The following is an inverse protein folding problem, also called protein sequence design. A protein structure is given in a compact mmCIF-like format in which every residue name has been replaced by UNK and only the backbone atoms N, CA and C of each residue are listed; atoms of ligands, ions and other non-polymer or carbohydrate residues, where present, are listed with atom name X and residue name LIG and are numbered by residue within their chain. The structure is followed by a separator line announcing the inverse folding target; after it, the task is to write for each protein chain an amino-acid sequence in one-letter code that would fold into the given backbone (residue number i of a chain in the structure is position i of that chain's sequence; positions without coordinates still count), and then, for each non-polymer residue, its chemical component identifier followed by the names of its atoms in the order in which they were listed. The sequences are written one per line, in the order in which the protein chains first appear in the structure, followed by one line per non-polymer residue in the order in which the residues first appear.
data_IF_591359957965
#
_entry.id   IF_591359957965
#
_cell.length_a   1.000
_cell.length_b   1.000
_cell.length_c   1.000
_cell.angle_alpha   90.00
_cell.angle_beta   90.00
_cell.angle_gamma   90.00
#
_symmetry.space_group_name_H-M   'P 1'
#
loop_
_entity.id
_entity.type
_entity.pdbx_description
1 polymer ?
#
# COMPACT_ATOMS: atom_id res chain seq x y z
N UNK A 1 -37.60 30.96 -12.19
CA UNK A 1 -36.31 31.38 -12.65
C UNK A 1 -35.59 31.75 -11.19
N UNK A 2 -34.22 31.19 -10.87
CA UNK A 2 -33.44 30.04 -11.18
C UNK A 2 -32.28 29.46 -10.88
N UNK A 3 -31.67 27.99 -10.77
CA UNK A 3 -30.55 28.16 -10.07
C UNK A 3 -30.57 27.06 -8.86
N UNK A 4 -31.15 25.81 -9.37
CA UNK A 4 -30.69 24.68 -8.67
C UNK A 4 -29.21 25.22 -8.19
N UNK A 5 -28.55 24.76 -6.98
CA UNK A 5 -27.11 24.26 -7.14
C UNK A 5 -27.12 22.79 -6.38
N UNK A 6 -27.05 21.50 -6.83
CA UNK A 6 -27.02 19.98 -6.42
C UNK A 6 -25.02 20.24 -5.76
N UNK A 7 -25.41 20.51 -4.25
CA UNK A 7 -24.38 20.44 -3.29
C UNK A 7 -24.15 18.98 -3.54
N UNK A 8 -23.25 18.88 -5.02
CA UNK A 8 -22.27 17.17 -4.33
C UNK A 8 -21.06 17.27 -4.46
N UNK A 9 -20.03 16.26 -3.40
CA UNK A 9 -18.74 16.64 -3.28
C UNK A 9 -18.31 16.80 -1.67
N UNK A 10 -18.84 16.50 -0.93
CA UNK A 10 -18.07 15.75 0.35
C UNK A 10 -17.73 14.45 0.63
N UNK A 11 -16.55 13.92 0.12
CA UNK A 11 -15.55 13.14 0.38
C UNK A 11 -14.47 12.88 0.72
N UNK A 12 -14.11 12.18 1.78
CA UNK A 12 -13.22 11.76 2.74
C UNK A 12 -11.58 12.58 2.70
N UNK A 13 -11.05 12.84 3.61
CA UNK A 13 -9.40 13.43 4.13
C UNK A 13 -9.01 14.10 4.47
N UNK A 14 -9.71 14.53 5.61
CA UNK A 14 -9.12 15.59 6.59
C UNK A 14 -8.79 14.86 7.99
N UNK A 15 -7.89 14.19 8.26
CA UNK A 15 -7.47 13.50 9.47
C UNK A 15 -5.81 13.94 9.94
N UNK A 16 -5.59 15.22 9.53
CA UNK A 16 -4.08 15.57 10.17
C UNK A 16 -3.95 17.10 10.75
N UNK A 17 -4.81 17.15 11.96
CA UNK A 17 -4.21 18.98 12.14
C UNK A 17 -4.81 19.88 12.10
N UNK A 18 -5.90 20.50 12.68
CA UNK A 18 -6.20 21.78 12.83
C UNK A 18 -5.10 22.69 13.59
N UNK A 19 -4.86 23.83 12.64
CA UNK A 19 -4.17 25.36 13.38
C UNK A 19 -4.47 26.11 12.49
N UNK A 20 -5.45 27.10 13.09
CA UNK A 20 -5.63 28.01 12.29
C UNK A 20 -5.10 28.90 11.98
N UNK A 21 -4.82 30.01 10.59
CA UNK A 21 -4.18 30.70 10.60
C UNK A 21 -4.22 31.19 8.93
N UNK A 22 -5.17 31.84 8.40
CA UNK A 22 -5.60 32.16 7.33
C UNK A 22 -4.40 32.57 6.51
N UNK A 23 -3.60 32.11 4.99
CA UNK A 23 -3.22 32.46 3.94
C UNK A 23 -3.30 31.41 2.94
N UNK A 24 -3.47 32.28 1.66
CA UNK A 24 -4.11 31.83 0.55
C UNK A 24 -2.55 31.58 0.12
N UNK A 25 -2.45 30.12 -1.12
CA UNK A 25 -1.77 30.44 -1.60
C UNK A 25 -0.36 28.82 -1.23
N UNK A 26 -0.92 27.68 -1.44
CA UNK A 26 -0.09 26.87 -2.23
C UNK A 26 -1.39 25.42 -1.96
N UNK A 27 -1.70 24.71 -3.00
CA UNK A 27 -2.66 23.42 -3.11
C UNK A 27 -1.30 22.51 -2.17
N UNK A 28 -1.53 22.31 -0.92
CA UNK A 28 -0.51 20.87 -0.20
C UNK A 28 -0.70 19.72 -0.95
N UNK A 29 -0.15 19.64 -2.09
CA UNK A 29 -0.12 18.83 -2.89
C UNK A 29 0.59 17.26 -2.37
N UNK A 30 0.26 17.22 -1.14
CA UNK A 30 1.22 16.22 -0.46
C UNK A 30 -0.26 14.86 0.30
N UNK A 31 -1.55 15.38 0.23
CA UNK A 31 -2.26 14.27 0.79
C UNK A 31 -3.74 14.34 -0.52
N UNK A 32 -3.14 14.66 -1.79
CA UNK A 32 -3.51 14.38 -3.28
C UNK A 32 -2.94 13.05 -3.62
N UNK A 33 -2.10 12.56 -3.58
CA UNK A 33 -1.89 11.14 -3.99
C UNK A 33 -2.49 10.01 -3.87
N UNK A 34 -2.79 9.89 -2.73
CA UNK A 34 -3.49 8.83 -1.72
C UNK A 34 -5.09 9.00 -2.48
N UNK A 35 -5.77 10.26 -2.02
CA UNK A 35 -6.76 9.95 -2.69
C UNK A 35 -7.06 10.05 -4.40
N UNK A 36 -5.88 10.49 -4.75
CA UNK A 36 -6.04 10.28 -6.70
C UNK A 36 -5.87 8.75 -7.06
N UNK A 37 -4.96 8.15 -6.63
CA UNK A 37 -5.07 6.96 -6.66
C UNK A 37 -5.87 5.37 -5.81
N UNK A 38 -6.74 6.22 -4.73
CA UNK A 38 -8.05 5.52 -4.56
C UNK A 38 -8.84 5.87 -5.53
N UNK A 39 -9.13 6.85 -6.13
CA UNK A 39 -10.29 7.17 -7.04
C UNK A 39 -10.01 6.57 -8.60
N UNK A 40 -8.79 6.14 -8.94
CA UNK A 40 -7.79 5.48 -9.96
C UNK A 40 -8.57 4.11 -9.62
N UNK A 41 -7.64 3.44 -8.79
CA UNK A 41 -8.77 2.04 -8.47
C UNK A 41 -10.22 1.83 -8.66
N UNK A 42 -10.97 2.91 -7.92
CA UNK A 42 -12.27 2.69 -7.94
C UNK A 42 -12.51 2.66 -9.70
N UNK A 43 -12.34 3.81 -9.98
CA UNK A 43 -12.95 4.26 -11.40
C UNK A 43 -12.13 2.61 -12.36
N UNK A 44 -10.89 2.12 -11.94
CA UNK A 44 -10.57 0.75 -12.94
C UNK A 44 -11.49 -0.14 -12.78
N UNK A 45 -11.85 -0.37 -11.01
CA UNK A 45 -12.34 -1.89 -10.86
C UNK A 45 -13.88 -1.75 -11.44
N UNK A 46 -14.70 -0.22 -11.44
CA UNK A 46 -16.00 0.04 -11.64
C UNK A 46 -15.89 -0.61 -13.56
N UNK A 47 -14.75 -0.11 -14.25
CA UNK A 47 -14.47 -0.83 -15.64
C UNK A 47 -14.32 -2.04 -15.78
N UNK A 48 -13.72 -2.64 -14.59
CA UNK A 48 -13.58 -4.57 -14.92
C UNK A 48 -15.40 -5.12 -14.44
N UNK A 49 -15.95 -4.10 -13.80
CA UNK A 49 -17.44 -4.68 -13.56
C UNK A 49 -18.26 -4.60 -14.75
N UNK A 50 -18.26 -3.61 -15.92
CA UNK A 50 -18.21 -3.45 -16.79
C UNK A 50 -18.30 -4.68 -18.06
N UNK A 51 -19.29 -5.63 -18.15
CA UNK A 51 -18.87 -6.59 -19.06
C UNK A 51 -19.13 -6.31 -20.66
N UNK A 52 -19.59 -5.29 -20.45
CA UNK A 52 -19.48 -4.38 -22.48
C UNK A 52 -17.72 -4.41 -22.77
N UNK A 53 -16.81 -4.39 -21.61
CA UNK A 53 -15.56 -4.00 -21.97
C UNK A 53 -14.49 -5.02 -22.17
N UNK A 54 -15.33 -6.47 -21.94
CA UNK A 54 -14.50 -7.33 -22.62
C UNK A 54 -13.31 -8.36 -21.78
N UNK A 55 -13.70 -7.70 -20.19
CA UNK A 55 -12.64 -7.46 -18.75
C UNK A 55 -13.31 -9.25 -18.15
N UNK A 56 -14.36 -9.88 -18.68
CA UNK A 56 -14.63 -10.99 -18.19
C UNK A 56 -16.00 -10.45 -16.90
N UNK A 57 -16.39 -9.11 -16.54
CA UNK A 57 -17.38 -8.47 -15.77
C UNK A 57 -16.97 -8.95 -14.48
N UNK A 58 -18.18 -9.70 -13.46
CA UNK A 58 -18.52 -9.91 -11.99
C UNK A 58 -17.16 -11.09 -11.77
N UNK A 59 -16.97 -11.62 -12.81
CA UNK A 59 -16.21 -13.03 -13.12
C UNK A 59 -14.41 -12.75 -13.30
N UNK A 60 -14.31 -11.61 -13.89
CA UNK A 60 -12.96 -11.33 -13.71
C UNK A 60 -12.42 -12.16 -14.76
N UNK A 61 -11.04 -11.66 -15.49
CA UNK A 61 -10.47 -12.75 -16.18
C UNK A 61 -9.93 -14.02 -15.26
N UNK A 62 -10.37 -15.16 -16.31
CA UNK A 62 -10.28 -16.57 -15.91
C UNK A 62 -9.42 -17.09 -17.20
N UNK A 63 -9.16 -18.27 -16.63
CA UNK A 63 -8.10 -19.39 -17.78
C UNK A 63 -6.81 -18.94 -17.68
N UNK A 64 -6.02 -18.45 -16.92
CA UNK A 64 -5.00 -18.33 -16.70
C UNK A 64 -3.98 -19.69 -16.26
N UNK A 65 -4.07 -20.74 -17.53
CA UNK A 65 -3.53 -22.15 -16.66
C UNK A 65 -1.88 -22.21 -17.65
N UNK A 66 -1.39 -21.64 -18.57
CA UNK A 66 -0.15 -21.35 -18.62
C UNK A 66 0.36 -20.27 -18.44
N UNK A 67 1.60 -19.70 -18.30
CA UNK A 67 2.50 -19.05 -18.18
C UNK A 67 3.49 -19.03 -18.81
N UNK A 68 3.72 -18.81 -19.77
CA UNK A 68 5.29 -18.58 -20.96
C UNK A 68 5.15 -20.15 -21.24
N UNK A 69 4.21 -20.83 -21.46
CA UNK A 69 4.15 -22.06 -22.13
C UNK A 69 4.04 -22.96 -21.29
N UNK A 70 4.51 -23.04 -19.83
CA UNK A 70 4.25 -23.83 -18.69
C UNK A 70 2.96 -23.73 -18.13
N UNK A 71 2.23 -24.96 -17.43
CA UNK A 71 1.03 -25.26 -16.92
C UNK A 71 1.30 -24.39 -15.32
N UNK A 72 0.78 -23.61 -14.89
CA UNK A 72 0.75 -23.36 -13.80
C UNK A 72 0.25 -24.30 -12.88
N UNK A 73 -0.61 -24.97 -13.11
CA UNK A 73 -1.10 -26.38 -12.08
C UNK A 73 0.18 -27.25 -11.62
N UNK A 74 1.10 -27.26 -12.64
CA UNK A 74 2.81 -28.15 -12.23
C UNK A 74 3.26 -27.68 -11.07
N UNK A 75 3.70 -29.17 -10.44
CA UNK A 75 4.56 -28.66 -9.53
C UNK A 75 5.70 -27.76 -9.07
N UNK A 76 6.58 -27.99 -10.45
CA UNK A 76 7.40 -27.50 -11.05
C UNK A 76 7.71 -26.02 -11.30
N UNK A 77 6.29 -25.35 -11.88
CA UNK A 77 6.01 -24.12 -11.97
C UNK A 77 5.37 -23.33 -10.56
N UNK A 78 5.03 -24.06 -9.70
CA UNK A 78 4.59 -23.38 -8.18
C UNK A 78 5.69 -23.14 -7.68
N UNK A 79 6.21 -24.36 -7.23
CA UNK A 79 7.65 -23.76 -6.54
C UNK A 79 8.36 -23.34 -7.28
N UNK A 80 8.46 -22.81 -8.84
CA UNK A 80 9.70 -21.90 -9.27
C UNK A 80 8.70 -20.22 -9.12
N UNK A 81 7.21 -20.35 -8.89
CA UNK A 81 6.93 -18.95 -8.56
C UNK A 81 6.92 -18.66 -6.87
N UNK A 82 6.92 -20.05 -5.98
CA UNK A 82 6.90 -19.78 -4.82
C UNK A 82 8.34 -18.90 -4.45
N UNK A 83 9.58 -19.62 -5.47
CA UNK A 83 11.40 -18.83 -5.08
C UNK A 83 11.11 -17.69 -5.88
N UNK A 84 10.97 -17.29 -6.65
CA UNK A 84 10.71 -15.86 -7.55
C UNK A 84 9.81 -15.00 -6.24
N UNK A 85 9.06 -15.57 -5.93
CA UNK A 85 8.12 -14.22 -4.67
C UNK A 85 9.71 -14.18 -3.74
N UNK A 86 9.98 -15.15 -3.17
CA UNK A 86 10.96 -14.86 -1.96
C UNK A 86 12.21 -14.36 -2.48
N UNK A 87 12.54 -14.37 -3.49
CA UNK A 87 13.99 -13.76 -4.32
C UNK A 87 13.30 -12.30 -4.61
N UNK A 88 12.39 -12.06 -4.96
CA UNK A 88 11.72 -10.77 -5.19
C UNK A 88 11.67 -9.89 -4.06
N UNK A 89 10.94 -10.74 -2.40
CA UNK A 89 11.20 -9.97 -1.75
C UNK A 89 12.35 -9.37 -1.23
N UNK A 90 13.44 -10.65 -1.37
CA UNK A 90 14.76 -10.74 -0.58
C UNK A 90 15.62 -9.09 -1.65
N UNK A 91 15.14 -8.73 -2.68
CA UNK A 91 15.70 -7.86 -3.29
C UNK A 91 15.22 -6.84 -3.08
N UNK A 92 13.56 -6.76 -2.99
CA UNK A 92 12.97 -5.92 -2.41
C UNK A 92 13.39 -4.88 -0.99
N UNK A 93 13.77 -5.77 -0.12
CA UNK A 93 13.91 -5.88 1.18
C UNK A 93 15.73 -5.23 0.92
N UNK A 94 16.36 -5.65 -0.04
CA UNK A 94 18.06 -4.98 0.04
C UNK A 94 17.17 -3.89 -0.79
N UNK A 95 17.14 -3.62 -1.70
CA UNK A 95 16.96 -2.15 -2.65
C UNK A 95 16.34 -1.31 -1.61
N UNK A 96 15.72 -1.36 -0.90
CA UNK A 96 15.06 -0.65 0.51
C UNK A 96 16.35 -0.21 1.08
N UNK A 97 16.93 -1.47 1.36
CA UNK A 97 18.06 -0.87 2.72
C UNK A 97 18.97 -0.27 1.99
N UNK A 98 19.81 -0.45 0.82
CA UNK A 98 20.39 0.23 0.33
C UNK A 98 20.21 1.67 0.27
N UNK A 99 18.93 2.44 -0.37
CA UNK A 99 18.60 3.31 -0.35
C UNK A 99 18.65 4.34 0.57
N UNK A 100 17.65 3.56 1.99
CA UNK A 100 17.96 4.77 3.20
C UNK A 100 19.07 4.39 3.91
N UNK A 101 19.90 3.66 3.47
CA UNK A 101 21.56 3.99 3.81
C UNK A 101 22.41 4.80 2.89
N UNK A 102 21.90 5.38 1.82
CA UNK A 102 22.37 6.04 0.93
C UNK A 102 22.30 7.53 1.53
N UNK A 103 22.89 8.80 0.64
CA UNK A 103 22.67 10.22 0.85
C UNK A 103 21.00 10.56 0.80
N UNK A 104 20.60 9.79 -0.30
CA UNK A 104 19.28 10.10 -0.52
C UNK A 104 18.45 9.76 0.57
N UNK A 105 18.93 8.56 1.12
CA UNK A 105 18.01 8.06 2.40
C UNK A 105 17.91 9.31 3.78
N UNK A 106 19.34 10.01 4.00
CA UNK A 106 19.13 11.06 4.64
C UNK A 106 18.31 12.04 4.24
N UNK A 107 18.53 12.79 2.83
CA UNK A 107 17.52 13.64 2.50
C UNK A 107 16.10 13.40 2.96
N UNK A 108 15.47 12.09 2.45
CA UNK A 108 14.08 11.55 2.83
C UNK A 108 13.62 12.13 4.47
N UNK A 109 14.61 11.25 4.65
CA UNK A 109 14.66 11.03 6.35
C UNK A 109 14.31 12.82 7.02
N UNK A 110 15.25 14.14 6.38
CA UNK A 110 14.99 15.12 6.62
C UNK A 110 13.72 15.91 6.04
N UNK A 111 13.39 15.56 4.75
CA UNK A 111 11.96 15.53 4.53
C UNK A 111 10.99 15.38 5.31
N UNK A 112 10.83 14.62 5.47
CA UNK A 112 9.34 13.82 6.54
C UNK A 112 9.88 14.24 8.01
N UNK A 113 10.93 14.98 8.75
CA UNK A 113 11.34 15.60 9.63
C UNK A 113 10.77 17.04 9.46
N UNK A 114 11.09 18.27 8.37
CA UNK A 114 10.69 18.93 8.15
C UNK A 114 10.68 19.59 6.84
N UNK A 115 10.18 19.37 6.04
CA UNK A 115 9.93 19.41 4.51
C UNK A 115 10.75 21.69 4.36
N UNK A 116 10.10 22.37 5.34
CA UNK A 116 10.02 23.62 4.55
C UNK A 116 11.77 23.66 4.60
N UNK A 117 12.12 22.99 5.91
CA UNK A 117 13.96 22.89 6.47
C UNK A 117 14.48 22.55 5.26
N UNK A 118 14.24 21.47 4.88
CA UNK A 118 14.75 20.85 4.04
C UNK A 118 14.57 21.62 2.31
N UNK A 119 13.65 21.96 1.77
CA UNK A 119 13.49 23.10 0.96
C UNK A 119 14.79 24.50 1.08
N UNK A 120 14.83 24.95 2.22
CA UNK A 120 15.55 26.08 2.64
C UNK A 120 16.89 26.02 2.46
N UNK A 121 17.60 24.50 2.61
CA UNK A 121 18.68 23.84 2.51
C UNK A 121 19.23 23.69 0.99
N UNK A 122 18.30 24.09 -0.13
CA UNK A 122 18.43 23.95 -1.64
C UNK A 122 17.60 22.38 -2.15
N UNK A 123 17.23 21.41 -1.15
CA UNK A 123 16.78 20.53 -1.60
C UNK A 123 16.04 20.45 -2.65
N UNK A 124 15.49 19.94 -3.90
CA UNK A 124 14.20 19.81 -4.55
C UNK A 124 13.50 18.69 -3.51
N UNK A 125 12.49 19.06 -3.04
CA UNK A 125 11.66 18.01 -2.02
C UNK A 125 10.90 17.37 -3.29
N UNK A 126 10.30 18.14 -4.31
CA UNK A 126 9.28 17.65 -5.08
C UNK A 126 9.61 16.00 -6.03
N UNK A 127 10.79 16.43 -6.43
CA UNK A 127 11.63 15.57 -7.09
C UNK A 127 12.11 14.16 -6.58
N UNK A 128 12.63 14.36 -4.89
CA UNK A 128 12.51 13.15 -4.16
C UNK A 128 11.35 12.37 -3.71
N UNK A 129 10.45 13.55 -3.17
CA UNK A 129 8.78 12.35 -3.43
C UNK A 129 8.38 11.78 -4.42
N UNK A 130 8.61 12.40 -5.89
CA UNK A 130 8.25 11.77 -7.05
C UNK A 130 8.60 10.59 -7.18
N UNK A 131 10.58 10.71 -7.07
CA UNK A 131 11.26 9.39 -7.17
C UNK A 131 10.82 8.08 -5.94
N UNK A 132 10.45 8.48 -4.73
CA UNK A 132 9.94 7.74 -3.84
C UNK A 132 8.47 6.91 -4.22
N UNK A 133 7.53 7.59 -5.17
CA UNK A 133 6.25 7.39 -5.75
C UNK A 133 6.48 6.70 -6.80
N UNK A 134 7.08 6.93 -7.82
CA UNK A 134 7.59 6.03 -8.69
C UNK A 134 7.95 4.40 -8.05
N UNK A 135 9.34 4.76 -7.59
CA UNK A 135 10.08 3.73 -7.26
C UNK A 135 9.09 2.53 -6.33
N UNK A 136 8.28 3.09 -5.47
CA UNK A 136 6.92 2.23 -4.85
C UNK A 136 6.12 1.71 -5.73
N UNK A 137 5.56 2.74 -7.09
CA UNK A 137 5.16 2.01 -7.39
C UNK A 137 5.35 0.88 -8.43
N UNK A 138 6.54 0.69 -8.67
CA UNK A 138 7.29 -0.53 -9.74
C UNK A 138 7.29 -1.59 -8.75
N UNK A 139 8.26 -1.25 -7.19
CA UNK A 139 7.37 -2.52 -6.40
C UNK A 139 6.62 -3.20 -6.26
N UNK A 140 5.51 -2.01 -6.13
CA UNK A 140 3.55 -3.03 -6.28
C UNK A 140 3.10 -3.66 -7.74
N UNK A 141 4.16 -2.90 -8.61
CA UNK A 141 3.64 -3.95 -10.00
C UNK A 141 4.49 -4.96 -10.05
N UNK A 142 5.62 -5.05 -9.58
CA UNK A 142 6.49 -6.33 -9.49
C UNK A 142 5.53 -7.35 -8.67
N UNK A 143 5.08 -6.79 -7.84
CA UNK A 143 4.52 -7.89 -6.48
C UNK A 143 3.08 -8.18 -6.84
N UNK A 144 2.50 -7.22 -7.56
CA UNK A 144 0.89 -7.46 -8.69
C UNK A 144 1.43 -8.94 -9.67
N UNK A 145 2.65 -8.41 -10.22
CA UNK A 145 2.32 -9.68 -11.47
C UNK A 145 3.29 -10.54 -11.30
N UNK A 146 3.75 -11.07 -10.02
CA UNK A 146 3.86 -12.85 -9.57
C UNK A 146 2.64 -13.12 -8.30
N UNK A 147 1.78 -11.73 -7.98
CA UNK A 147 0.56 -12.70 -7.17
C UNK A 147 -0.48 -13.36 -8.26
N UNK A 148 -0.66 -12.70 -9.49
CA UNK A 148 -1.46 -12.75 -10.26
C UNK A 148 -1.25 -14.15 -11.04
N UNK A 149 -0.24 -14.64 -11.24
CA UNK A 149 -0.17 -16.46 -11.73
C UNK A 149 -0.29 -17.24 -10.14
N UNK A 150 0.27 -16.80 -9.12
CA UNK A 150 -0.38 -18.11 -8.01
C UNK A 150 -1.72 -17.86 -7.70
N UNK A 151 -2.67 -17.00 -8.09
CA UNK A 151 -4.15 -16.72 -7.59
C UNK A 151 -4.58 -17.48 -9.03
N UNK A 152 -4.22 -17.47 -10.21
CA UNK A 152 -4.70 -18.17 -11.20
C UNK A 152 -6.49 -17.10 -12.20
N UNK A 153 -6.62 -16.46 -10.99
CA UNK A 153 -7.92 -15.55 -11.45
C UNK A 153 -7.78 -14.06 -11.57
N UNK A 154 -8.02 -13.44 -12.19
CA UNK A 154 -8.31 -11.72 -11.81
C UNK A 154 -9.62 -11.15 -11.50
N UNK A 155 -9.80 -11.18 -9.87
CA UNK A 155 -10.92 -10.56 -9.70
C UNK A 155 -11.31 -9.44 -9.47
N UNK A 156 -11.84 -8.53 -10.12
CA UNK A 156 -12.28 -7.44 -10.06
C UNK A 156 -12.50 -6.67 -8.21
N UNK A 157 -12.94 -7.41 -7.54
CA UNK A 157 -13.01 -7.59 -6.05
C UNK A 157 -11.81 -7.11 -5.49
N UNK A 158 -10.96 -7.30 -5.88
CA UNK A 158 -8.90 -7.12 -5.60
C UNK A 158 -8.79 -5.73 -5.53
N UNK A 159 -9.85 -4.84 -6.09
CA UNK A 159 -9.38 -3.36 -6.60
C UNK A 159 -9.93 -3.04 -5.51
N UNK A 160 -10.74 -3.30 -4.66
CA UNK A 160 -11.53 -2.57 -3.44
C UNK A 160 -10.35 -1.66 -2.69
N UNK A 161 -10.93 -0.04 -2.75
CA UNK A 161 -10.42 0.38 -1.38
C UNK A 161 -10.22 -0.22 -0.34
N UNK A 162 -10.86 -1.27 0.13
CA UNK A 162 -10.58 -2.10 1.23
C UNK A 162 -9.23 -2.81 1.76
N UNK A 163 -9.46 -2.75 0.09
CA UNK A 163 -7.80 -3.87 0.15
C UNK A 163 -6.30 -2.71 0.25
N UNK A 164 -6.64 -1.49 0.03
CA UNK A 164 -5.64 -0.92 0.00
C UNK A 164 -5.38 -0.37 1.69
N UNK A 165 -6.37 -0.06 2.30
CA UNK A 165 -6.77 0.14 3.64
C UNK A 165 -5.98 -0.89 4.36
N UNK A 166 -5.99 -2.29 4.34
CA UNK A 166 -5.53 -3.45 4.89
C UNK A 166 -3.96 -3.35 4.56
N UNK A 167 -3.44 -2.76 3.66
CA UNK A 167 -2.17 -2.90 3.12
C UNK A 167 -1.33 -1.95 4.12
N UNK A 168 -2.24 -0.76 4.21
CA UNK A 168 -1.63 0.03 5.22
C UNK A 168 -1.88 -0.10 6.45
N UNK A 169 -2.86 -1.28 7.38
CA UNK A 169 -2.77 -1.84 8.46
C UNK A 169 -1.93 -2.14 8.77
N UNK A 170 -0.97 -3.52 7.92
CA UNK A 170 -0.13 -4.29 8.08
C UNK A 170 1.39 -3.53 8.22
N UNK A 171 1.22 -2.41 7.22
CA UNK A 171 2.28 -1.48 7.80
C UNK A 171 2.45 -0.94 9.51
N UNK A 172 1.41 0.07 9.57
CA UNK A 172 0.81 0.24 11.04
C UNK A 172 0.95 -0.84 12.16
N UNK A 173 0.81 -2.34 11.88
CA UNK A 173 1.05 -3.47 12.96
C UNK A 173 2.15 -3.30 13.10
N UNK A 174 3.16 -3.72 11.78
CA UNK A 174 4.32 -4.13 12.20
C UNK A 174 5.26 -3.15 11.97
N UNK A 175 5.14 -1.59 11.96
CA UNK A 175 5.85 -0.75 12.97
C UNK A 175 6.53 0.11 11.48
N UNK A 176 6.27 1.34 11.13
CA UNK A 176 6.20 2.46 9.78
C UNK A 176 8.02 2.67 9.84
N UNK A 177 8.61 2.68 11.13
CA UNK A 177 10.01 2.14 10.86
C UNK A 177 11.27 1.70 10.55
N UNK A 178 10.56 0.38 10.42
CA UNK A 178 11.47 -0.56 10.06
C UNK A 178 10.95 -1.82 8.88
N UNK A 179 12.07 -2.29 7.98
CA UNK A 179 11.54 -3.27 6.65
C UNK A 179 11.50 -4.47 7.34
N UNK A 180 11.47 -4.69 8.39
CA UNK A 180 11.27 -6.23 8.72
C UNK A 180 10.32 -6.12 9.66
N UNK A 181 9.71 -5.28 10.44
CA UNK A 181 8.45 -4.66 11.02
C UNK A 181 7.16 -5.39 9.95
N UNK A 182 7.52 -4.46 8.45
CA UNK A 182 6.36 -4.44 8.11
C UNK A 182 6.06 -6.10 6.94
N UNK A 183 7.18 -6.60 7.03
CA UNK A 183 6.98 -7.72 6.50
C UNK A 183 6.23 -8.63 7.49
N UNK A 184 6.16 -8.60 9.19
CA UNK A 184 5.93 -9.43 9.99
C UNK A 184 4.48 -9.01 10.46
N UNK A 185 4.55 -7.73 10.41
CA UNK A 185 2.81 -7.37 10.44
C UNK A 185 1.90 -8.16 9.24
N UNK A 186 2.50 -8.07 7.87
CA UNK A 186 1.98 -8.31 6.73
C UNK A 186 1.86 -9.81 6.98
N UNK A 187 2.38 -10.80 7.44
CA UNK A 187 2.57 -11.88 7.93
C UNK A 187 1.70 -12.01 8.90
N UNK A 188 1.39 -11.00 10.02
CA UNK A 188 0.75 -11.19 10.77
C UNK A 188 -1.16 -10.91 10.58
N UNK A 189 -0.90 -10.16 10.01
CA UNK A 189 -2.51 -9.71 9.70
C UNK A 189 -3.11 -10.25 9.20
N UNK A 190 -2.11 -10.94 7.85
CA UNK A 190 -2.61 -11.93 6.95
C UNK A 190 -3.25 -13.14 8.06
N UNK A 191 -2.33 -14.21 8.72
CA UNK A 191 -2.79 -15.00 9.10
C UNK A 191 -4.20 -14.81 10.09
N UNK A 192 -4.04 -13.70 10.34
CA UNK A 192 -5.48 -12.93 11.26
C UNK A 192 -6.75 -13.23 10.43
N UNK A 193 -6.79 -12.72 9.17
CA UNK A 193 -7.77 -12.78 8.12
C UNK A 193 -8.44 -14.08 8.17
N UNK A 194 -7.41 -15.06 7.49
CA UNK A 194 -7.55 -16.30 7.33
C UNK A 194 -8.15 -17.08 8.17
N UNK A 195 -7.52 -16.73 9.50
CA UNK A 195 -8.52 -17.14 10.89
C UNK A 195 -9.85 -16.86 11.28
N UNK A 196 -9.96 -15.37 11.10
CA UNK A 196 -11.45 -14.72 11.21
C UNK A 196 -12.24 -14.95 10.12
N UNK A 197 -11.71 -15.03 8.72
CA UNK A 197 -12.34 -15.43 7.76
C UNK A 197 -13.59 -16.78 8.01
N UNK A 198 -12.22 -17.44 8.77
CA UNK A 198 -12.58 -19.10 8.82
C UNK A 198 -14.19 -19.21 9.55
N UNK A 199 -13.80 -18.26 10.54
CA UNK A 199 -14.58 -18.47 11.72
C UNK A 199 -16.36 -17.26 11.85
N UNK A 200 -15.75 -16.30 11.65
CA UNK A 200 -16.77 -15.10 11.52
C UNK A 200 -16.33 -14.75 10.28
N UNK A 201 -16.64 -14.29 9.23
CA UNK A 201 -16.57 -13.65 7.62
C UNK A 201 -17.06 -11.86 7.86
N UNK A 202 -17.83 -11.99 8.71
CA UNK A 202 -18.53 -10.63 8.60
C UNK A 202 -18.11 -9.52 9.35
N UNK A 203 -17.33 -9.99 10.44
CA UNK A 203 -17.07 -9.28 11.81
C UNK A 203 -15.05 -8.74 11.74
N UNK A 204 -14.51 -9.76 10.21
CA UNK A 204 -13.33 -9.14 10.34
C UNK A 204 -13.38 -7.43 10.04
N UNK A 205 -13.79 -7.08 9.13
CA UNK A 205 -13.80 -5.45 8.68
C UNK A 205 -13.61 -5.40 10.22
N UNK A 206 -14.57 -4.95 11.12
CA UNK A 206 -14.52 -4.71 12.63
C UNK A 206 -13.37 -5.11 13.47
N UNK A 207 -13.40 -6.19 13.41
CA UNK A 207 -11.88 -6.87 14.10
C UNK A 207 -10.83 -6.02 13.53
N UNK A 208 -10.47 -5.33 12.39
CA UNK A 208 -9.30 -4.80 11.27
C UNK A 208 -9.47 -4.04 11.78
N UNK A 209 -10.63 -2.81 12.00
CA UNK A 209 -10.48 -0.99 12.09
C UNK A 209 -9.83 -1.73 13.71
N UNK A 210 -10.58 -2.63 15.00
CA UNK A 210 -10.35 -2.39 16.18
C UNK A 210 -8.41 -3.02 16.18
N UNK A 211 -8.11 -3.75 15.21
CA UNK A 211 -6.58 -4.06 15.60
C UNK A 211 -5.73 -2.67 14.76
N UNK A 212 -6.70 -1.92 13.86
CA UNK A 212 -5.45 -0.46 13.37
C UNK A 212 -6.05 0.80 14.71
N UNK A 213 -6.80 0.51 15.17
CA UNK A 213 -6.92 1.83 16.44
C UNK A 213 -6.22 0.72 17.82
N UNK A 214 -6.15 -0.31 18.18
CA UNK A 214 -5.26 -0.88 19.06
C UNK A 214 -4.20 -0.41 19.36
N UNK A 215 -3.54 -0.62 17.67
CA UNK A 215 -1.87 -0.74 17.31
C UNK A 215 -1.36 0.74 17.65
N UNK A 216 -2.47 2.16 16.80
CA UNK A 216 -1.82 3.30 16.71
C UNK A 216 -1.68 3.64 18.13
N UNK A 217 -2.92 2.96 18.80
CA UNK A 217 -3.35 3.80 20.83
C UNK A 217 -1.78 3.31 21.36
N UNK A 218 -1.74 2.23 21.29
CA UNK A 218 -0.95 1.03 22.29
C UNK A 218 0.25 0.61 21.82
N UNK A 219 0.77 0.76 20.76
CA UNK A 219 2.14 0.25 19.92
C UNK A 219 2.27 1.37 19.16
N UNK A 220 2.76 2.41 19.27
CA UNK A 220 2.70 3.60 18.35
C UNK A 220 4.11 3.63 17.33
N UNK A 221 5.08 2.35 18.12
CA UNK A 221 6.58 1.84 17.08
C UNK A 221 6.01 0.84 16.47
N UNK A 222 4.65 -0.06 16.60
CA UNK A 222 4.49 -1.29 16.17
C UNK A 222 5.11 -2.74 16.89
N UNK A 223 4.82 -3.64 16.37
CA UNK A 223 5.48 -5.19 17.30
C UNK A 223 7.36 -4.52 16.54
N UNK A 224 7.41 -3.60 15.68
CA UNK A 224 8.81 -3.95 15.66
C UNK A 224 9.81 -3.08 16.87
N UNK A 225 8.87 -2.17 17.06
CA UNK A 225 9.42 -1.37 18.85
C UNK A 225 9.49 -2.24 19.94
N UNK A 226 9.22 -3.51 19.67
CA UNK A 226 9.22 -4.08 21.09
C UNK A 226 10.65 -5.27 21.15
N UNK A 227 10.84 -5.02 19.60
CA UNK A 227 12.49 -6.10 19.86
C UNK A 227 13.36 -4.96 19.36
N UNK A 228 14.18 -4.93 20.64
CA UNK A 228 15.33 -4.16 20.73
C UNK A 228 16.09 -3.64 19.75
N UNK A 229 16.46 -3.38 18.38
CA UNK A 229 17.21 -2.98 17.90
C UNK A 229 18.44 -2.84 18.21
N UNK A 230 19.22 -3.46 18.63
CA UNK A 230 21.05 -4.05 18.48
C UNK A 230 21.28 -3.23 17.10
N UNK A 231 22.39 -2.97 17.42
CA UNK A 231 22.78 -1.85 16.16
C UNK A 231 22.34 -0.87 15.48
N UNK A 232 22.78 0.11 16.25
CA UNK A 232 22.54 1.88 15.24
C UNK A 232 23.29 1.32 14.04
N UNK A 233 22.76 1.54 13.06
CA UNK A 233 24.38 1.98 11.83
C UNK A 233 24.11 2.93 11.90
N UNK A 234 25.27 3.84 12.26
CA UNK A 234 25.27 5.98 12.37
C UNK A 234 25.53 5.64 10.85
#
# INVERSE_FOLDING_TARGET
ADRLHVMTYDYTGSWASASGHHSALHPDGCSTPFSMTQALSYALMLAFFRNDMGFGGNNGFTDFKELLGFDLQSDGTRSALLVSTVVALAVTVGACRLIVASRAGRVIRSIRDAESRTRFLGYRVESYKLWLFVFSAVLAGVAGALYVPQVGIINPSEFEPINSIEVVIWVAVGGRGTLYGAVAGAVLVNYAKTYFTGALPEFWLYALGAIFVGVTLFLPRGLAGLVPAGSRVE
#
